data_IF_228249043318
#
_entry.id   IF_228249043318
#
_cell.length_a   1.000
_cell.length_b   1.000
_cell.length_c   1.000
_cell.angle_alpha   90.00
_cell.angle_beta   90.00
_cell.angle_gamma   90.00
#
_symmetry.space_group_name_H-M   'P 1'
#
loop_
_entity.id
_entity.type
_entity.pdbx_description
1 polymer ?
#
# COMPACT_ATOMS: atom_id res chain seq x y z
N UNK A 1 -16.77 6.22 37.15
CA UNK A 1 -15.42 6.01 38.07
C UNK A 1 -15.08 4.87 37.26
N UNK A 2 -13.67 4.55 36.66
CA UNK A 2 -12.81 3.30 36.07
C UNK A 2 -13.37 2.27 36.72
N UNK A 3 -13.46 1.78 36.37
CA UNK A 3 -13.54 -0.07 37.00
C UNK A 3 -11.80 -0.21 37.53
N UNK A 4 -11.56 0.16 37.12
CA UNK A 4 -9.81 -0.52 36.65
C UNK A 4 -8.41 0.65 37.41
N UNK A 5 -7.70 -0.03 37.84
CA UNK A 5 -6.85 1.54 38.80
C UNK A 5 -6.10 2.67 37.34
N UNK A 6 -5.96 3.63 37.36
CA UNK A 6 -5.73 4.54 37.16
C UNK A 6 -4.87 3.96 36.17
N UNK A 7 -3.92 3.42 35.82
CA UNK A 7 -2.79 3.20 34.93
C UNK A 7 -3.06 1.91 34.15
N UNK A 8 -4.31 0.62 34.47
CA UNK A 8 -4.66 0.23 33.46
C UNK A 8 -5.66 0.90 32.61
N UNK A 9 -6.93 1.53 33.08
CA UNK A 9 -8.04 2.40 32.44
C UNK A 9 -6.92 2.59 31.25
N UNK A 10 -5.92 3.44 31.79
CA UNK A 10 -5.53 4.28 30.34
C UNK A 10 -4.77 3.65 29.59
N UNK A 11 -4.21 2.45 29.91
CA UNK A 11 -3.42 1.19 28.43
C UNK A 11 -5.08 0.76 28.11
N UNK A 12 -6.06 0.58 28.83
CA UNK A 12 -6.98 -0.29 28.20
C UNK A 12 -7.56 0.79 26.92
N UNK A 13 -7.78 2.46 27.35
CA UNK A 13 -8.39 3.58 26.44
C UNK A 13 -7.56 3.63 25.57
N UNK A 14 -6.05 3.89 25.27
CA UNK A 14 -4.89 4.10 24.38
C UNK A 14 -5.73 2.82 23.51
N UNK A 15 -5.54 0.83 23.96
CA UNK A 15 -5.50 -0.15 22.64
C UNK A 15 -7.31 0.07 22.50
N UNK A 16 -7.92 0.72 23.28
CA UNK A 16 -9.75 1.12 22.41
C UNK A 16 -9.39 1.85 21.07
N UNK A 17 -8.17 2.90 20.87
CA UNK A 17 -7.92 3.84 19.96
C UNK A 17 -7.54 3.04 18.83
N UNK A 18 -7.08 1.86 18.87
CA UNK A 18 -6.98 1.13 17.67
C UNK A 18 -7.79 0.24 16.73
N UNK A 19 -8.27 0.42 15.51
CA UNK A 19 -9.10 0.04 14.56
C UNK A 19 -9.37 -1.44 14.75
N UNK A 20 -10.74 -2.12 15.06
CA UNK A 20 -10.84 -2.81 14.78
C UNK A 20 -11.08 -3.82 16.70
N UNK A 21 -10.18 -2.83 17.60
CA UNK A 21 -10.41 -3.21 19.05
C UNK A 21 -11.34 -2.31 19.94
N UNK A 22 -12.41 -3.55 20.18
CA UNK A 22 -13.18 -2.92 20.84
C UNK A 22 -13.08 -3.05 22.74
N UNK A 23 -13.76 -3.07 23.10
CA UNK A 23 -13.84 -2.37 25.10
C UNK A 23 -12.96 -4.04 25.75
N UNK A 24 -13.67 -5.25 24.67
CA UNK A 24 -13.71 -6.57 25.65
C UNK A 24 -12.00 -6.82 25.09
N UNK A 25 -11.98 -6.67 23.71
CA UNK A 25 -10.56 -6.91 23.01
C UNK A 25 -9.46 -6.10 24.07
N UNK A 26 -9.24 -5.18 24.46
CA UNK A 26 -8.75 -4.22 24.96
C UNK A 26 -8.93 -4.33 26.20
N UNK A 27 -9.36 -5.03 26.97
CA UNK A 27 -9.25 -5.53 28.58
C UNK A 27 -8.44 -6.57 28.35
N UNK A 28 -8.44 -7.38 27.27
CA UNK A 28 -7.69 -8.70 27.42
C UNK A 28 -6.35 -8.47 26.76
N UNK A 29 -6.08 -7.56 25.75
CA UNK A 29 -5.14 -6.98 25.77
C UNK A 29 -3.89 -6.02 26.76
N UNK A 30 -5.01 -5.66 27.63
CA UNK A 30 -4.10 -4.93 28.89
C UNK A 30 -3.94 -6.25 30.30
N UNK A 31 -4.88 -6.86 30.46
CA UNK A 31 -4.42 -7.63 31.41
C UNK A 31 -3.07 -9.20 30.91
N UNK A 32 -3.30 -9.04 29.21
CA UNK A 32 -2.16 -10.01 28.83
C UNK A 32 -0.92 -9.27 29.41
N UNK A 33 -0.62 -7.95 28.97
CA UNK A 33 0.53 -6.97 29.35
C UNK A 33 0.59 -6.96 30.02
N UNK A 34 -0.22 -6.92 31.53
CA UNK A 34 0.12 -6.92 32.97
C UNK A 34 0.61 -8.22 33.30
N UNK A 35 0.19 -9.05 32.64
CA UNK A 35 1.03 -10.78 32.97
C UNK A 35 2.23 -11.08 32.35
N UNK A 36 2.70 -10.39 31.46
CA UNK A 36 3.38 -10.42 30.83
C UNK A 36 5.16 -10.22 31.92
N UNK A 37 6.26 -10.60 31.33
CA UNK A 37 7.44 -10.14 32.03
C UNK A 37 7.37 -8.70 31.59
N UNK A 38 8.32 -7.80 32.64
CA UNK A 38 8.72 -6.69 32.19
C UNK A 38 9.27 -6.55 30.79
N UNK A 39 10.66 -7.48 30.81
CA UNK A 39 10.84 -7.39 29.23
C UNK A 39 10.22 -7.44 28.09
N UNK A 40 9.31 -8.08 28.26
CA UNK A 40 8.18 -8.14 27.10
C UNK A 40 7.20 -6.89 27.06
N UNK A 41 7.03 -6.13 27.83
CA UNK A 41 5.72 -5.28 27.89
C UNK A 41 7.07 -3.88 27.42
N UNK A 42 8.43 -3.96 28.19
CA UNK A 42 9.23 -3.29 27.52
C UNK A 42 9.17 -3.29 25.80
N UNK A 43 9.73 -4.51 25.53
CA UNK A 43 10.02 -4.49 23.84
C UNK A 43 9.00 -4.28 23.35
N UNK A 44 7.49 -4.62 23.75
CA UNK A 44 6.32 -3.76 22.91
C UNK A 44 6.37 -2.36 22.71
N UNK A 45 6.78 -1.70 23.78
CA UNK A 45 7.07 -0.28 24.22
C UNK A 45 7.79 0.30 23.38
N UNK A 46 8.95 -0.12 22.98
CA UNK A 46 10.26 -0.10 22.38
C UNK A 46 9.79 0.08 20.98
N UNK A 47 9.22 -1.43 20.80
CA UNK A 47 8.98 -1.45 18.75
C UNK A 47 7.55 -0.33 18.35
N UNK A 48 6.57 -0.05 19.21
CA UNK A 48 5.62 1.19 18.90
C UNK A 48 6.66 3.02 18.98
N UNK A 49 7.46 2.62 19.97
CA UNK A 49 8.42 4.05 19.69
C UNK A 49 9.48 3.93 18.34
N UNK A 50 10.06 2.52 18.24
CA UNK A 50 10.88 2.71 17.22
C UNK A 50 10.24 3.29 15.44
N UNK A 51 9.39 2.24 15.41
CA UNK A 51 8.02 2.36 14.45
C UNK A 51 8.05 3.83 13.96
N UNK A 52 7.50 4.95 14.88
CA UNK A 52 7.23 5.99 15.06
C UNK A 52 8.56 7.34 14.80
N UNK A 53 9.79 6.61 15.51
CA UNK A 53 11.15 7.47 15.40
C UNK A 53 11.63 7.18 14.08
N UNK A 54 11.77 5.91 13.55
CA UNK A 54 12.83 5.64 12.64
C UNK A 54 12.17 5.34 11.14
N UNK A 55 10.57 4.75 11.32
CA UNK A 55 10.49 5.12 9.56
C UNK A 55 9.49 6.50 9.12
N UNK A 56 10.27 6.42 7.70
CA UNK A 56 10.11 7.62 6.82
C UNK A 56 9.31 7.11 5.65
N UNK A 57 9.40 8.15 4.75
CA UNK A 57 9.24 7.83 3.34
C UNK A 57 10.03 7.96 2.16
N UNK A 58 10.48 7.15 1.91
CA UNK A 58 11.30 7.01 0.63
C UNK A 58 11.33 8.20 -0.50
N UNK A 59 12.73 8.99 -0.42
CA UNK A 59 12.47 10.17 -0.88
C UNK A 59 12.41 9.99 -2.50
N UNK A 60 12.43 8.59 -3.30
CA UNK A 60 12.19 8.23 -4.60
C UNK A 60 10.66 7.54 -5.12
N UNK A 61 10.49 6.87 -3.97
CA UNK A 61 8.95 5.97 -4.27
C UNK A 61 7.94 6.28 -3.30
N UNK A 62 8.05 6.89 -2.54
CA UNK A 62 7.14 6.92 -1.25
C UNK A 62 6.83 5.59 -0.46
N UNK A 63 7.45 4.92 -0.76
CA UNK A 63 7.66 3.81 0.01
C UNK A 63 8.02 3.91 1.55
N UNK A 64 7.34 3.47 2.43
CA UNK A 64 7.86 3.26 3.82
C UNK A 64 9.19 2.65 4.19
N UNK A 65 10.37 3.42 4.68
CA UNK A 65 10.92 2.66 5.04
C UNK A 65 12.47 3.48 6.25
N UNK A 66 13.09 2.44 6.59
CA UNK A 66 14.08 3.02 7.57
C UNK A 66 15.65 3.75 7.41
N UNK A 67 16.02 2.98 6.27
CA UNK A 67 16.68 3.46 4.87
C UNK A 67 16.76 4.41 4.06
N UNK A 68 16.87 5.32 3.43
CA UNK A 68 16.81 6.13 2.47
C UNK A 68 17.63 6.58 0.95
N UNK A 69 17.93 6.48 0.40
CA UNK A 69 16.72 5.69 -0.37
C UNK A 69 15.96 4.33 -0.10
N UNK A 70 15.20 3.98 -0.42
CA UNK A 70 14.52 2.25 0.09
C UNK A 70 15.46 1.25 -0.48
N UNK A 71 15.03 -0.22 0.18
CA UNK A 71 15.95 -1.17 -0.70
C UNK A 71 15.55 -1.56 -2.12
N UNK A 72 14.07 -1.09 -2.12
CA UNK A 72 14.17 -1.41 -3.93
C UNK A 72 15.11 -0.24 -4.49
N UNK A 73 14.43 1.30 -4.64
CA UNK A 73 15.10 2.04 -5.33
C UNK A 73 16.87 2.18 -5.42
N UNK A 74 17.34 1.76 -4.29
CA UNK A 74 18.91 1.43 -4.14
C UNK A 74 19.21 0.13 -4.73
N UNK A 75 18.57 -0.83 -5.22
CA UNK A 75 19.23 -1.68 -5.63
C UNK A 75 19.88 -1.88 -6.98
N UNK A 76 20.57 -1.91 -7.22
CA UNK A 76 21.42 -1.99 -8.57
C UNK A 76 21.16 -3.26 -9.59
N UNK A 77 20.31 -4.15 -9.04
CA UNK A 77 19.71 -5.69 -9.68
C UNK A 77 18.78 -5.34 -9.98
N UNK A 78 17.86 -4.16 -9.96
CA UNK A 78 16.19 -3.68 -10.70
C UNK A 78 16.64 -2.60 -11.38
N UNK A 79 15.03 -3.46 -12.36
CA UNK A 79 15.45 -2.44 -13.84
C UNK A 79 14.87 -1.22 -13.39
N UNK A 80 15.45 -0.06 -13.07
CA UNK A 80 15.42 1.40 -12.90
C UNK A 80 14.37 1.79 -13.68
N UNK A 81 14.39 1.67 -14.69
CA UNK A 81 13.75 2.15 -15.88
C UNK A 81 11.86 1.94 -16.30
N UNK A 82 11.67 0.54 -15.22
CA UNK A 82 9.72 -0.02 -15.21
C UNK A 82 9.57 0.61 -14.02
N UNK A 83 8.42 1.10 -13.82
CA UNK A 83 8.31 1.37 -12.75
C UNK A 83 6.71 1.20 -12.40
N UNK A 84 6.24 0.46 -11.07
CA UNK A 84 5.06 -0.35 -10.61
C UNK A 84 4.37 0.99 -9.97
N UNK A 85 3.56 1.53 -10.30
CA UNK A 85 2.37 2.50 -9.37
C UNK A 85 1.55 1.72 -8.82
N UNK A 86 1.59 2.11 -6.86
CA UNK A 86 0.72 1.16 -5.66
C UNK A 86 -0.18 2.21 -5.50
N UNK A 87 -1.22 2.13 -4.67
CA UNK A 87 -2.02 2.33 -3.62
C UNK A 87 -1.26 2.84 -2.54
N UNK A 88 -0.90 1.67 -1.76
CA UNK A 88 -0.53 2.09 -0.60
C UNK A 88 0.99 0.87 -0.67
N UNK A 89 1.69 0.98 0.37
CA UNK A 89 2.93 0.37 1.03
C UNK A 89 2.95 -1.38 0.54
N UNK A 90 2.01 -1.34 1.56
CA UNK A 90 0.99 -2.82 1.27
C UNK A 90 0.94 -3.66 0.23
N UNK A 91 1.14 -2.99 -1.05
CA UNK A 91 0.73 -3.56 -1.90
C UNK A 91 1.92 -3.97 -2.48
N UNK A 92 3.03 -3.46 -2.93
CA UNK A 92 4.02 -3.56 -2.89
C UNK A 92 4.64 -5.30 -2.74
N UNK A 93 4.38 -5.65 -1.01
CA UNK A 93 4.36 -6.82 -0.63
C UNK A 93 3.85 -7.86 -0.82
N UNK A 94 2.46 -8.01 -1.70
CA UNK A 94 1.72 -8.45 -2.64
C UNK A 94 2.49 -8.84 -4.01
N UNK A 95 3.02 -8.05 -5.05
CA UNK A 95 3.56 -8.04 -5.86
C UNK A 95 4.96 -9.11 -5.59
N UNK A 96 5.78 -8.47 -4.37
CA UNK A 96 7.27 -9.48 -4.42
C UNK A 96 6.83 -10.39 -3.66
N UNK A 97 6.11 -11.06 -3.42
CA UNK A 97 5.37 -12.56 -3.41
C UNK A 97 5.80 -13.04 -4.42
N UNK A 98 5.48 -12.88 -5.80
CA UNK A 98 5.52 -13.49 -6.93
C UNK A 98 7.24 -13.63 -7.13
N UNK A 99 7.78 -13.16 -6.58
CA UNK A 99 9.65 -13.17 -7.27
C UNK A 99 9.68 -13.05 -8.45
N UNK A 100 9.16 -12.25 -9.33
CA UNK A 100 8.86 -12.20 -10.58
C UNK A 100 9.00 -10.75 -11.02
N UNK A 101 8.29 -9.95 -10.65
CA UNK A 101 8.69 -8.02 -10.94
C UNK A 101 10.14 -8.02 -10.74
N UNK A 102 10.80 -7.73 -11.44
CA UNK A 102 12.16 -6.72 -11.48
C UNK A 102 12.62 -5.30 -11.12
N UNK A 103 11.29 -4.49 -11.71
CA UNK A 103 11.53 -3.50 -11.39
C UNK A 103 11.55 -2.30 -10.23
N UNK A 104 10.97 -0.79 -10.06
CA UNK A 104 10.97 -0.14 -9.25
C UNK A 104 9.23 0.37 -8.81
N UNK A 105 9.43 0.50 -7.88
CA UNK A 105 7.83 1.15 -7.27
C UNK A 105 7.72 2.74 -7.20
N UNK A 106 6.68 2.83 -6.84
CA UNK A 106 5.78 4.58 -6.72
C UNK A 106 4.48 4.43 -5.89
N UNK A 107 4.56 4.82 -4.50
CA UNK A 107 3.46 4.39 -3.99
C UNK A 107 2.40 6.06 -3.86
N UNK A 108 1.35 5.72 -4.12
CA UNK A 108 0.49 7.14 -4.31
C UNK A 108 0.30 7.33 -2.51
N UNK A 109 0.10 6.47 -2.09
CA UNK A 109 -0.80 6.95 -0.37
C UNK A 109 -2.32 7.14 -0.69
N UNK A 110 -3.08 5.95 -1.37
CA UNK A 110 -4.42 6.10 -1.30
C UNK A 110 -4.89 6.34 -3.41
N UNK A 111 -6.19 6.88 -3.21
CA UNK A 111 -6.69 6.57 -4.93
C UNK A 111 -7.33 7.82 -4.88
N UNK A 112 -8.04 8.31 -6.24
CA UNK A 112 -8.40 9.59 -6.61
C UNK A 112 -9.89 9.22 -5.94
N UNK A 113 -10.64 9.86 -4.83
CA UNK A 113 -12.48 9.55 -4.46
C UNK A 113 -12.83 11.21 -4.60
N UNK A 114 -13.74 11.67 -5.26
CA UNK A 114 -14.12 12.83 -4.60
C UNK A 114 -15.16 12.72 -3.86
N UNK A 115 -15.85 11.10 -3.79
CA UNK A 115 -16.94 11.18 -2.34
C UNK A 115 -15.86 11.65 -1.22
N UNK A 116 -14.74 11.18 -0.96
CA UNK A 116 -14.03 11.87 -0.05
C UNK A 116 -13.25 12.59 -0.06
N UNK A 117 -13.31 13.88 -1.06
CA UNK A 117 -12.58 14.82 -0.39
C UNK A 117 -11.08 14.68 -1.19
N UNK A 118 -10.38 13.39 -1.68
CA UNK A 118 -9.44 13.24 -1.93
C UNK A 118 -8.97 13.62 -3.80
N UNK A 119 -8.29 14.43 -4.39
CA UNK A 119 -7.89 14.55 -5.22
C UNK A 119 -6.67 14.34 -5.69
N UNK A 120 -6.02 14.74 -6.86
CA UNK A 120 -4.75 14.10 -7.26
C UNK A 120 -3.70 14.73 -6.62
N UNK A 121 -4.07 15.65 -5.72
CA UNK A 121 -3.52 16.85 -5.26
C UNK A 121 -2.59 16.36 -3.51
N UNK A 122 -3.75 15.38 -3.12
CA UNK A 122 -3.37 14.76 -2.22
C UNK A 122 -2.76 13.58 -2.31
N UNK A 123 -2.25 12.92 -3.56
CA UNK A 123 -1.71 12.19 -3.90
C UNK A 123 -0.24 12.04 -3.84
N UNK A 124 0.36 11.46 -3.77
CA UNK A 124 2.39 11.51 -4.42
C UNK A 124 2.48 11.51 -6.03
N UNK A 125 1.06 12.04 -7.08
CA UNK A 125 1.08 11.67 -8.30
C UNK A 125 2.31 12.81 -8.66
N UNK A 126 2.42 14.32 -8.43
CA UNK A 126 3.06 15.23 -8.82
C UNK A 126 4.78 14.34 -8.63
N UNK A 127 4.86 13.94 -7.58
CA UNK A 127 6.42 13.47 -7.20
C UNK A 127 6.69 11.85 -8.11
N UNK A 128 5.76 11.63 -8.45
CA UNK A 128 5.84 9.84 -10.20
C UNK A 128 6.50 11.11 -11.31
N UNK A 129 5.48 12.07 -11.41
CA UNK A 129 5.35 13.26 -12.49
C UNK A 129 6.92 13.55 -12.47
N UNK A 130 7.63 13.92 -11.39
CA UNK A 130 8.26 14.79 -11.29
C UNK A 130 9.84 13.26 -11.56
N UNK A 131 9.70 12.62 -11.28
CA UNK A 131 10.38 11.25 -11.28
C UNK A 131 10.69 10.55 -12.65
N UNK A 132 9.20 10.50 -13.65
CA UNK A 132 9.22 10.44 -14.81
C UNK A 132 10.24 11.10 -15.84
N UNK A 133 9.97 12.70 -15.32
CA UNK A 133 10.88 13.52 -16.56
C UNK A 133 12.31 13.32 -16.10
N UNK A 134 12.18 13.40 -14.54
CA UNK A 134 14.02 13.33 -14.49
C UNK A 134 14.64 12.10 -14.53
N UNK A 135 13.72 10.97 -15.02
CA UNK A 135 14.82 9.84 -15.35
C UNK A 135 14.37 9.27 -16.30
N UNK A 136 15.13 7.62 -16.95
CA UNK A 136 14.60 7.31 -17.89
C UNK A 136 13.90 6.36 -17.61
N UNK A 137 12.50 6.08 -17.82
CA UNK A 137 11.31 5.70 -17.50
C UNK A 137 11.29 4.83 -18.73
N UNK A 138 10.73 3.61 -19.07
CA UNK A 138 10.30 3.35 -20.57
C UNK A 138 8.99 2.94 -20.41
N UNK A 139 8.62 2.03 -18.89
CA UNK A 139 7.51 1.63 -18.93
C UNK A 139 7.08 2.03 -16.95
N UNK A 140 5.59 2.65 -17.12
CA UNK A 140 4.67 2.73 -15.88
C UNK A 140 3.78 1.36 -16.01
N UNK A 141 3.55 0.55 -14.78
CA UNK A 141 2.66 -0.24 -14.86
C UNK A 141 1.95 0.65 -13.89
N UNK A 142 0.44 0.40 -13.78
CA UNK A 142 -0.54 1.24 -13.17
C UNK A 142 -1.14 -0.05 -12.62
N UNK A 143 -0.53 -0.30 -10.91
CA UNK A 143 -0.96 -1.09 -10.36
C UNK A 143 -2.05 -1.36 -8.86
N UNK A 144 -2.70 0.03 -9.29
CA UNK A 144 -4.03 0.42 -8.08
C UNK A 144 -4.56 -0.83 -8.27
N UNK A 145 -6.07 -0.67 -7.07
CA UNK A 145 -6.81 -1.79 -7.07
C UNK A 145 -8.13 -1.33 -7.82
N UNK A 146 -8.52 -2.93 -8.26
CA UNK A 146 -9.64 -2.61 -9.40
C UNK A 146 -10.85 -2.38 -8.67
N UNK A 147 -10.82 -1.12 -7.96
CA UNK A 147 -12.06 -0.58 -7.29
C UNK A 147 -12.26 0.90 -8.73
N UNK A 148 -13.68 1.54 -7.73
CA UNK A 148 -14.14 2.49 -8.73
C UNK A 148 -12.93 3.59 -8.07
N UNK A 149 -12.54 3.76 -7.50
CA UNK A 149 -11.35 4.33 -7.31
C UNK A 149 -10.27 4.71 -7.61
N UNK A 150 -9.57 3.28 -7.81
CA UNK A 150 -8.50 2.78 -8.45
C UNK A 150 -8.15 3.07 -9.86
N UNK A 151 -10.04 2.92 -10.16
CA UNK A 151 -9.76 3.01 -12.03
C UNK A 151 -9.90 4.07 -12.64
N UNK A 152 -10.71 4.86 -11.53
CA UNK A 152 -10.44 6.69 -11.83
C UNK A 152 -8.74 7.16 -11.71
N UNK A 153 -8.20 6.39 -10.68
CA UNK A 153 -6.88 6.99 -10.65
C UNK A 153 -5.90 6.26 -11.80
N UNK A 154 -6.02 5.09 -12.21
CA UNK A 154 -5.66 4.53 -13.46
C UNK A 154 -5.81 5.23 -14.75
N UNK A 155 -7.20 5.75 -14.46
CA UNK A 155 -7.38 6.99 -16.54
C UNK A 155 -6.89 8.25 -16.02
N UNK A 156 -6.59 8.79 -14.57
CA UNK A 156 -6.40 10.10 -14.73
C UNK A 156 -4.57 9.88 -14.95
N UNK A 157 -4.20 8.97 -14.48
CA UNK A 157 -2.59 8.36 -14.30
C UNK A 157 -2.50 8.39 -15.75
N UNK A 158 -3.18 7.67 -16.48
CA UNK A 158 -2.24 7.28 -18.13
C UNK A 158 -2.59 7.98 -18.83
N UNK A 159 -3.64 9.22 -18.32
CA UNK A 159 -4.14 10.56 -19.48
C UNK A 159 -2.36 11.58 -19.07
N UNK A 160 -1.79 11.40 -18.01
CA UNK A 160 -0.65 12.25 -17.83
C UNK A 160 0.07 11.62 -18.44
N UNK A 161 0.80 10.63 -18.52
CA UNK A 161 1.53 9.83 -18.45
C UNK A 161 2.04 9.24 -19.94
N UNK A 162 0.78 8.76 -20.76
CA UNK A 162 0.93 8.86 -22.09
C UNK A 162 1.07 10.08 -23.04
N UNK A 163 1.05 11.57 -22.13
CA UNK A 163 1.54 12.79 -22.94
C UNK A 163 2.60 13.02 -22.53
N UNK A 164 3.22 12.13 -22.06
CA UNK A 164 4.73 12.20 -21.26
C UNK A 164 5.22 10.90 -22.56
N UNK A 165 4.76 10.70 -23.29
CA UNK A 165 5.48 9.70 -24.47
C UNK A 165 5.94 8.17 -23.92
N UNK A 166 5.34 8.15 -22.82
CA UNK A 166 6.11 6.49 -21.76
C UNK A 166 4.68 5.50 -22.17
N UNK A 167 5.09 4.44 -22.14
CA UNK A 167 5.10 2.89 -22.00
C UNK A 167 3.79 2.92 -21.40
N UNK A 168 2.24 2.30 -21.09
CA UNK A 168 1.79 2.87 -19.61
C UNK A 168 0.61 1.17 -19.89
N UNK A 169 1.10 0.96 -18.67
CA UNK A 169 0.35 -0.76 -18.73
C UNK A 169 -0.56 -0.62 -17.51
N UNK A 170 -1.22 -1.46 -17.28
CA UNK A 170 -1.97 -1.70 -16.59
C UNK A 170 -1.92 -3.27 -15.99
N UNK A 171 -1.97 -3.72 -14.57
CA UNK A 171 -2.51 -5.14 -14.44
C UNK A 171 -3.02 -5.61 -14.91
N UNK A 172 -3.25 -6.90 -15.12
CA UNK A 172 -4.29 -7.98 -15.39
C UNK A 172 -5.43 -8.07 -14.45
N UNK A 173 -6.82 -7.80 -15.08
CA UNK A 173 -7.97 -8.25 -14.16
C UNK A 173 -8.58 -9.17 -15.00
N UNK A 174 -9.58 -10.16 -13.89
CA UNK A 174 -10.07 -11.36 -14.16
C UNK A 174 -10.30 -12.67 -13.66
N UNK A 175 -10.53 -13.23 -14.06
CA UNK A 175 -10.99 -14.56 -12.64
C UNK A 175 -9.46 -14.98 -12.24
N UNK A 176 -9.78 -14.76 -10.91
CA UNK A 176 -8.80 -15.68 -9.85
C UNK A 176 -8.02 -17.26 -10.73
N UNK A 177 -6.91 -17.11 -10.71
CA UNK A 177 -6.42 -18.77 -10.81
C UNK A 177 -6.60 -19.51 -9.77
N UNK A 178 -7.45 -20.73 -10.13
CA UNK A 178 -8.13 -21.79 -9.51
C UNK A 178 -9.18 -21.40 -8.78
N UNK A 179 -9.73 -20.33 -9.13
CA UNK A 179 -11.82 -20.21 -9.30
C UNK A 179 -12.25 -20.60 -10.55
N UNK A 180 -13.59 -21.87 -10.44
CA UNK A 180 -14.30 -21.94 -11.42
C UNK A 180 -14.99 -20.69 -11.71
N UNK A 181 -15.54 -21.00 -13.14
CA UNK A 181 -15.92 -19.43 -14.14
C UNK A 181 -17.43 -19.20 -13.57
N UNK A 182 -18.22 -20.36 -13.01
CA UNK A 182 -19.49 -20.61 -12.69
C UNK A 182 -19.21 -19.01 -11.50
N UNK A 183 -18.80 -19.17 -10.63
CA UNK A 183 -18.42 -18.50 -9.75
C UNK A 183 -18.04 -16.96 -9.96
N UNK A 184 -17.66 -16.87 -10.86
CA UNK A 184 -17.72 -15.15 -11.21
C UNK A 184 -18.58 -14.17 -11.39
N UNK A 185 -18.50 -12.91 -10.63
CA UNK A 185 -19.41 -12.30 -11.24
C UNK A 185 -19.39 -11.35 -11.96
N UNK A 186 -20.28 -10.67 -12.97
CA UNK A 186 -20.13 -10.09 -14.03
C UNK A 186 -19.55 -9.38 -14.60
N UNK A 187 -18.92 -8.43 -13.73
CA UNK A 187 -17.97 -7.56 -14.07
C UNK A 187 -16.45 -8.08 -14.42
N UNK A 188 -16.12 -9.01 -13.45
CA UNK A 188 -14.97 -9.95 -13.31
C UNK A 188 -14.94 -11.06 -14.56
N UNK A 189 -16.29 -11.86 -15.02
CA UNK A 189 -16.60 -12.40 -15.84
C UNK A 189 -15.93 -11.32 -17.44
N UNK A 190 -16.51 -9.79 -16.98
CA UNK A 190 -16.56 -8.78 -18.75
C UNK A 190 -15.09 -8.52 -18.52
N UNK A 191 -14.39 -8.43 -17.93
CA UNK A 191 -13.33 -8.05 -17.75
C UNK A 191 -12.06 -9.04 -17.86
N UNK A 192 -12.46 -10.82 -18.04
CA UNK A 192 -11.71 -12.02 -18.23
C UNK A 192 -11.46 -11.54 -19.91
N UNK A 193 -13.12 -11.40 -20.09
CA UNK A 193 -13.26 -11.80 -22.08
C UNK A 193 -12.43 -10.19 -22.86
N UNK A 194 -12.87 -8.85 -22.05
CA UNK A 194 -11.82 -8.27 -22.33
C UNK A 194 -10.44 -8.28 -22.48
N UNK A 195 -9.55 -9.02 -21.24
CA UNK A 195 -8.10 -8.85 -21.20
C UNK A 195 -8.05 -10.43 -21.83
N UNK A 196 -8.58 -11.30 -22.46
CA UNK A 196 -8.14 -12.57 -23.44
C UNK A 196 -6.91 -12.28 -24.39
N UNK A 197 -5.80 -13.16 -24.30
CA UNK A 197 -4.57 -13.26 -24.46
C UNK A 197 -5.09 -14.63 -25.59
N UNK A 198 -3.81 -14.33 -26.63
CA UNK A 198 -4.17 -15.43 -27.76
C UNK A 198 -2.95 -16.37 -27.51
N UNK A 199 -3.57 -17.52 -27.56
CA UNK A 199 -2.29 -18.48 -26.20
C UNK A 199 -1.41 -19.56 -27.43
#
# INVERSE_FOLDING_TARGET
>A
MSKFAEPMARLIDELKKLPGIGSKTAQRLGFHILRSSDEDAEALAAAVRDVKANLRLCSVCNNITDVDPCVYCSSATRNQRVVCVVEEPTNIGAIEKTKHFNGVYHVLHGSISPLHGVGPEQLRISNLMRRVEDSQVDEVIIATNPTVEGEATATYLSGKLRRAGLKVTRIAMGIPVGSDIEYADEITMLKSMEGRREL
#
